data_IF_601238127909
#
_entry.id   IF_601238127909
#
_cell.length_a   1.000
_cell.length_b   1.000
_cell.length_c   1.000
_cell.angle_alpha   90.00
_cell.angle_beta   90.00
_cell.angle_gamma   90.00
#
_symmetry.space_group_name_H-M   'P 1'
#
loop_
_entity.id
_entity.type
_entity.pdbx_description
1 polymer ?
#
# COMPACT_ATOMS: atom_id res chain seq x y z
N UNK A 1 -6.50 -3.34 18.44
CA UNK A 1 -6.03 -4.31 17.89
C UNK A 1 -5.74 -4.46 16.40
N UNK A 2 -7.14 -4.69 15.80
CA UNK A 2 -7.47 -4.91 14.16
C UNK A 2 -6.85 -4.23 13.49
N UNK A 3 -6.70 -2.53 13.42
CA UNK A 3 -5.98 -1.71 12.80
C UNK A 3 -4.25 -1.45 13.49
N UNK A 4 -3.51 -2.39 14.21
CA UNK A 4 -2.66 -2.29 14.23
C UNK A 4 -2.06 -3.72 13.78
N UNK A 5 -2.48 -4.57 13.25
CA UNK A 5 -2.32 -6.00 12.80
C UNK A 5 -2.43 -5.53 11.26
N UNK A 6 -3.48 -4.23 10.83
CA UNK A 6 -3.29 -4.15 9.08
C UNK A 6 -1.93 -3.19 9.05
N UNK A 7 -1.55 -2.09 10.19
CA UNK A 7 -0.41 -1.49 10.12
C UNK A 7 0.91 -2.59 9.95
N UNK A 8 0.99 -3.41 11.09
CA UNK A 8 1.65 -4.08 10.53
C UNK A 8 2.32 -5.38 9.56
N UNK A 9 0.97 -4.98 8.65
CA UNK A 9 0.78 -6.52 7.35
C UNK A 9 1.17 -5.37 6.28
N UNK A 10 1.36 -3.86 6.75
CA UNK A 10 2.05 -3.16 5.69
C UNK A 10 3.42 -2.89 5.66
N UNK A 11 4.11 -2.97 6.91
CA UNK A 11 5.28 -2.81 7.60
C UNK A 11 6.03 -4.16 6.70
N UNK A 12 5.17 -5.31 6.99
CA UNK A 12 5.87 -6.65 6.22
C UNK A 12 5.72 -6.64 5.09
N UNK A 13 4.82 -6.26 4.28
CA UNK A 13 4.73 -5.97 2.41
C UNK A 13 5.94 -4.79 2.56
N UNK A 14 6.27 -3.62 2.84
CA UNK A 14 7.43 -3.07 2.92
C UNK A 14 8.63 -3.31 2.71
N UNK A 15 8.80 -4.00 3.88
CA UNK A 15 10.10 -4.60 4.47
C UNK A 15 10.50 -5.99 3.13
N UNK A 16 9.54 -6.33 2.72
CA UNK A 16 9.93 -7.87 1.51
C UNK A 16 10.05 -7.05 0.81
N UNK A 17 9.16 -5.26 -0.09
CA UNK A 17 9.52 -4.77 -1.24
C UNK A 17 10.67 -3.98 -1.36
N UNK A 18 11.36 -3.60 -0.09
CA UNK A 18 12.81 -3.21 0.30
C UNK A 18 13.63 -4.49 0.00
N UNK A 19 13.49 -5.31 0.96
CA UNK A 19 14.35 -6.55 0.49
C UNK A 19 14.41 -7.05 -1.36
N UNK A 20 13.62 -6.85 -2.41
CA UNK A 20 13.99 -7.42 -3.19
C UNK A 20 14.19 -5.95 -4.16
N UNK A 21 14.97 -5.09 -3.57
CA UNK A 21 15.24 -4.39 -4.13
C UNK A 21 14.44 -2.99 -5.21
N UNK A 22 13.35 -2.53 -4.21
CA UNK A 22 11.89 -2.47 -4.59
C UNK A 22 11.24 -2.87 -6.56
N UNK A 23 12.19 -4.25 -6.29
CA UNK A 23 11.47 -4.59 -8.10
C UNK A 23 10.61 -6.29 -7.30
N UNK A 24 9.61 -6.44 -7.98
CA UNK A 24 8.42 -7.34 -7.53
C UNK A 24 7.68 -7.52 -9.21
N UNK A 25 7.92 -8.64 -9.46
CA UNK A 25 6.77 -9.42 -10.25
C UNK A 25 5.74 -9.04 -10.23
N UNK A 26 5.12 -9.19 -11.36
CA UNK A 26 3.21 -8.48 -11.61
C UNK A 26 2.47 -8.96 -10.62
N UNK A 27 2.70 -10.43 -10.02
CA UNK A 27 1.85 -11.24 -9.33
C UNK A 27 1.68 -10.52 -8.12
N UNK A 28 3.03 -10.35 -7.60
CA UNK A 28 3.88 -10.51 -6.51
C UNK A 28 3.39 -8.88 -5.98
N UNK A 29 3.64 -8.09 -6.93
CA UNK A 29 3.27 -6.33 -7.20
C UNK A 29 1.71 -5.93 -6.55
N UNK A 30 1.20 -6.76 -7.01
CA UNK A 30 -0.77 -6.74 -7.05
C UNK A 30 -1.13 -7.02 -5.19
N UNK A 31 -0.19 -8.30 -4.85
CA UNK A 31 -0.62 -9.07 -3.43
C UNK A 31 -0.03 -7.53 -2.61
N UNK A 32 1.33 -6.63 -2.87
CA UNK A 32 2.18 -5.70 -2.40
C UNK A 32 1.09 -4.52 -2.49
N UNK A 33 1.05 -4.13 -3.16
CA UNK A 33 -0.09 -3.12 -3.41
C UNK A 33 -1.49 -3.24 -2.70
N UNK A 34 -2.31 -5.08 -2.44
CA UNK A 34 -3.42 -4.53 -1.81
C UNK A 34 -2.64 -4.50 -0.44
N UNK A 35 -1.84 -5.34 0.21
CA UNK A 35 -1.49 -5.26 1.20
C UNK A 35 -1.26 -4.02 1.71
N UNK A 36 -0.27 -2.96 1.05
CA UNK A 36 -0.15 -1.80 1.54
C UNK A 36 -1.15 -0.90 1.58
N UNK A 37 -2.39 -1.31 0.91
CA UNK A 37 -3.59 -0.04 0.45
C UNK A 37 -4.57 -0.36 2.04
N UNK A 38 -4.79 -1.78 2.71
CA UNK A 38 -4.85 -2.22 3.74
C UNK A 38 -3.91 -1.85 5.31
N UNK A 39 -2.91 -1.77 4.78
CA UNK A 39 -2.14 -1.26 6.10
C UNK A 39 -2.28 0.18 6.44
N UNK A 40 -2.19 1.15 5.08
CA UNK A 40 -2.29 2.80 5.04
C UNK A 40 -3.97 2.84 5.28
N UNK A 41 -5.18 2.36 5.04
CA UNK A 41 -6.03 2.14 5.67
C UNK A 41 -6.44 2.53 6.86
N UNK A 42 -5.61 1.01 7.42
CA UNK A 42 -5.75 0.65 8.91
C UNK A 42 -5.12 2.19 9.63
N UNK A 43 -3.85 2.66 9.46
CA UNK A 43 -2.87 3.95 9.72
C UNK A 43 -3.77 5.15 9.51
N UNK A 44 -4.21 5.13 8.43
CA UNK A 44 -5.62 6.33 8.33
C UNK A 44 -6.77 6.71 9.57
N UNK A 45 -7.36 5.32 9.70
CA UNK A 45 -8.27 4.92 10.91
C UNK A 45 -7.60 5.77 11.92
N UNK A 46 -6.97 4.96 12.68
CA UNK A 46 -5.88 4.70 13.84
C UNK A 46 -5.28 6.69 13.79
N UNK A 47 -4.86 7.20 12.93
CA UNK A 47 -4.43 8.19 12.87
C UNK A 47 -5.44 9.89 13.18
N UNK A 48 -6.63 9.31 12.81
CA UNK A 48 -8.20 10.03 12.32
C UNK A 48 -8.46 10.12 14.11
N UNK A 49 -8.40 8.52 14.88
CA UNK A 49 -9.01 8.43 15.82
C UNK A 49 -8.38 9.33 16.88
N UNK A 50 -6.85 9.62 17.09
CA UNK A 50 -5.69 10.40 17.39
C UNK A 50 -5.48 11.28 16.98
N UNK A 51 -6.37 12.26 16.02
CA UNK A 51 -6.31 13.54 15.90
C UNK A 51 -5.03 13.92 15.26
N UNK A 52 -4.31 12.98 15.34
CA UNK A 52 -2.81 12.94 13.92
C UNK A 52 -3.01 13.66 13.04
N UNK A 53 -3.79 14.64 12.54
CA UNK A 53 -4.27 15.41 11.26
C UNK A 53 -2.85 15.76 10.32
N UNK A 54 -1.63 15.57 10.81
CA UNK A 54 -0.25 15.75 9.94
C UNK A 54 -0.38 14.14 8.79
N UNK A 55 -0.11 13.25 10.31
CA UNK A 55 0.25 11.66 9.73
C UNK A 55 -1.03 10.63 9.18
N UNK A 56 -2.60 11.44 9.24
CA UNK A 56 -3.53 11.16 8.38
C UNK A 56 -3.10 11.94 6.91
N UNK A 57 -3.11 12.73 6.13
CA UNK A 57 -2.66 13.46 5.47
C UNK A 57 -1.82 12.66 4.34
N UNK A 58 -0.56 12.27 5.03
CA UNK A 58 0.82 11.60 4.43
C UNK A 58 -0.07 10.25 4.36
N UNK A 59 -0.87 9.60 5.17
CA UNK A 59 -1.50 8.04 4.69
C UNK A 59 -2.46 7.94 3.96
N UNK A 60 -3.23 9.37 3.63
CA UNK A 60 -3.95 9.83 2.40
C UNK A 60 -3.36 9.60 1.18
N UNK A 61 -2.12 10.88 1.19
CA UNK A 61 -1.13 10.70 0.18
C UNK A 61 -0.86 9.28 -0.39
N UNK A 62 -0.30 8.91 0.59
CA UNK A 62 0.45 7.23 0.23
C UNK A 62 -0.69 5.87 -0.60
N UNK A 63 -1.80 5.97 0.35
CA UNK A 63 -3.11 5.52 -0.04
C UNK A 63 -3.05 5.84 -1.66
N UNK A 64 -3.88 6.76 -1.67
CA UNK A 64 -3.85 7.40 -3.61
C UNK A 64 -2.96 6.69 -4.28
N UNK A 65 -1.29 7.36 -4.39
CA UNK A 65 -0.39 7.07 -4.63
C UNK A 65 0.05 5.46 -4.92
N UNK A 66 0.31 4.43 -3.81
CA UNK A 66 -0.26 3.50 -3.82
C UNK A 66 -1.56 2.50 -4.69
N UNK A 67 -2.35 3.28 -4.31
CA UNK A 67 -3.80 2.87 -5.35
C UNK A 67 -3.43 3.38 -6.94
N UNK A 68 -3.04 4.48 -7.08
CA UNK A 68 -2.60 4.58 -8.72
C UNK A 68 -1.76 4.24 -9.14
N UNK A 69 -0.30 3.31 -8.43
CA UNK A 69 0.64 2.35 -9.01
C UNK A 69 -0.15 1.44 -9.69
N UNK A 70 -0.72 0.57 -8.57
CA UNK A 70 -1.61 -0.47 -9.14
C UNK A 70 -2.24 -0.69 -10.38
N UNK A 71 -2.96 0.69 -10.14
CA UNK A 71 -4.10 0.43 -11.42
C UNK A 71 -3.31 1.07 -12.62
N UNK A 72 -1.73 1.72 -12.64
CA UNK A 72 -1.01 1.85 -14.05
C UNK A 72 -0.21 0.35 -14.37
N UNK A 73 0.19 -0.34 -13.16
CA UNK A 73 0.80 -1.68 -13.51
C UNK A 73 -0.28 -2.40 -14.12
N UNK A 74 -1.12 -2.50 -13.87
CA UNK A 74 -2.83 -3.44 -14.45
C UNK A 74 -2.72 -2.77 -16.11
N UNK A 75 -3.13 -1.72 -16.10
CA UNK A 75 -3.16 -1.16 -17.42
C UNK A 75 -1.92 -1.18 -18.51
N UNK A 76 -0.61 -1.66 -17.85
CA UNK A 76 0.46 -2.11 -18.36
C UNK A 76 0.31 -3.75 -18.91
N UNK A 77 0.16 -3.99 -18.17
CA UNK A 77 -0.20 -6.14 -18.06
C UNK A 77 -1.42 -6.07 -19.24
N UNK A 78 -2.08 -5.13 -19.44
CA UNK A 78 -3.69 -5.17 -20.20
C UNK A 78 -3.36 -5.11 -21.52
N UNK A 79 -2.75 -3.69 -21.95
CA UNK A 79 -2.15 -2.94 -23.17
C UNK A 79 -0.72 -4.59 -24.00
N UNK A 80 -0.21 -4.96 -22.87
CA UNK A 80 0.93 -5.92 -23.28
C UNK A 80 0.31 -7.40 -23.60
N UNK A 81 -0.97 -7.62 -23.55
CA UNK A 81 -1.42 -9.09 -24.12
C UNK A 81 -1.71 -8.80 -25.49
N UNK A 82 -1.20 -9.61 -26.33
CA UNK A 82 -1.28 -9.50 -27.66
C UNK A 82 -2.86 -10.40 -28.31
#
# INVERSE_FOLDING_TARGET
MILWLMIAAQLVAWGWFSFKGGTLPNKQFFVFTAVMLIGQFGAGIETYEQAAWRAFVVQAYFFAFTAIGGIQRFRQIRRARP
#
